data_IF_868451490425
#
_entry.id   IF_868451490425
#
_cell.length_a   1.000
_cell.length_b   1.000
_cell.length_c   1.000
_cell.angle_alpha   90.00
_cell.angle_beta   90.00
_cell.angle_gamma   90.00
#
_symmetry.space_group_name_H-M   'P 1'
#
loop_
_entity.id
_entity.type
_entity.pdbx_description
1 polymer ?
#
# COMPACT_ATOMS: atom_id res chain seq x y z
N UNK A 1 -2.10 -27.13 -7.42
CA UNK A 1 -2.47 -27.06 -5.37
C UNK A 1 -2.09 -25.51 -5.44
N UNK A 2 -3.33 -24.78 -5.26
CA UNK A 2 -2.89 -23.42 -5.03
C UNK A 2 -1.85 -23.02 -3.42
N UNK A 3 -0.88 -22.64 -3.05
CA UNK A 3 -0.72 -22.42 -2.19
C UNK A 3 -0.76 -20.71 -1.54
N UNK A 4 -2.40 -21.21 -1.28
CA UNK A 4 -3.13 -19.51 -0.97
C UNK A 4 -2.78 -19.05 0.43
N UNK A 5 -1.54 -19.77 1.12
CA UNK A 5 -1.33 -19.02 2.71
C UNK A 5 0.32 -18.27 2.95
N UNK A 6 0.68 -18.09 1.66
CA UNK A 6 2.63 -17.29 2.02
C UNK A 6 1.79 -16.12 2.48
N UNK A 7 0.78 -14.79 1.94
CA UNK A 7 0.16 -13.97 2.08
C UNK A 7 -1.52 -14.03 2.05
N UNK A 8 -1.68 -13.44 3.39
CA UNK A 8 -3.36 -13.58 3.69
C UNK A 8 -3.58 -12.30 3.82
N UNK A 9 -4.68 -11.52 3.16
CA UNK A 9 -5.21 -10.08 3.68
C UNK A 9 -6.60 -10.52 4.98
N UNK A 10 -6.55 -10.03 5.94
CA UNK A 10 -7.17 -9.84 6.88
C UNK A 10 -8.30 -8.59 7.00
N UNK A 11 -9.39 -8.66 6.66
CA UNK A 11 -10.60 -8.10 7.15
C UNK A 11 -10.06 -7.01 8.35
N UNK A 12 -9.63 -5.35 8.02
CA UNK A 12 -9.94 -4.78 9.62
C UNK A 12 -11.38 -4.27 10.44
N UNK A 13 -11.17 -3.78 11.55
CA UNK A 13 -12.68 -3.57 12.18
C UNK A 13 -13.28 -2.70 11.08
N UNK A 14 -14.37 -2.68 11.40
CA UNK A 14 -15.27 -1.40 10.66
C UNK A 14 -14.74 -0.55 11.32
N UNK A 15 -14.70 0.37 12.31
CA UNK A 15 -14.80 1.35 13.14
C UNK A 15 -12.89 1.64 12.63
N UNK A 16 -12.34 0.74 12.23
CA UNK A 16 -10.91 1.65 11.48
C UNK A 16 -10.48 1.24 10.03
N UNK A 17 -11.99 1.22 9.07
CA UNK A 17 -11.78 1.28 7.81
C UNK A 17 -11.51 2.67 7.06
N UNK A 18 -11.44 3.40 7.70
CA UNK A 18 -11.33 5.62 7.24
C UNK A 18 -9.96 5.31 7.16
N UNK A 19 -8.98 4.11 8.34
CA UNK A 19 -7.81 4.43 8.30
C UNK A 19 -6.86 3.53 7.71
N UNK A 20 -7.53 2.02 7.49
CA UNK A 20 -6.83 1.14 7.29
C UNK A 20 -7.47 0.19 6.06
N UNK A 21 -6.44 -0.20 4.88
CA UNK A 21 -7.48 -1.09 4.04
C UNK A 21 -7.41 -2.52 4.46
N UNK A 22 -6.12 -2.97 4.87
CA UNK A 22 -6.48 -4.36 5.56
C UNK A 22 -5.17 -4.51 7.20
N UNK A 23 -5.30 -5.86 7.45
CA UNK A 23 -4.19 -6.26 8.00
C UNK A 23 -3.58 -7.30 6.91
N UNK A 24 -2.54 -7.72 7.09
CA UNK A 24 -1.68 -8.45 6.47
C UNK A 24 -0.52 -9.42 7.07
N UNK A 25 -1.13 -11.00 6.83
CA UNK A 25 -0.16 -11.91 7.52
C UNK A 25 0.79 -12.50 6.16
N UNK A 26 2.30 -12.66 6.41
CA UNK A 26 3.14 -13.12 5.78
C UNK A 26 3.08 -14.44 6.31
N UNK A 27 3.64 -14.92 5.39
CA UNK A 27 4.47 -16.81 5.57
C UNK A 27 4.81 -17.23 4.34
N UNK A 28 5.72 -16.61 4.40
CA UNK A 28 7.21 -17.12 3.12
C UNK A 28 7.93 -18.47 3.58
N UNK A 29 7.62 -19.25 2.49
CA UNK A 29 9.10 -20.80 2.49
C UNK A 29 10.14 -19.82 2.19
N UNK A 30 11.18 -21.14 2.69
CA UNK A 30 12.60 -20.98 2.27
C UNK A 30 12.93 -20.47 0.88
N UNK A 31 11.91 -21.28 0.26
CA UNK A 31 12.14 -21.79 -1.11
C UNK A 31 12.00 -20.15 -1.89
N UNK A 32 11.05 -19.28 -1.56
CA UNK A 32 10.71 -18.36 -1.88
C UNK A 32 11.98 -17.09 -1.62
N UNK A 33 12.96 -16.78 -2.43
CA UNK A 33 14.07 -16.37 -2.49
C UNK A 33 14.12 -14.54 -2.94
N UNK A 34 12.78 -14.04 -3.38
CA UNK A 34 12.23 -12.72 -3.57
C UNK A 34 10.96 -12.82 -3.94
N UNK A 35 10.55 -11.51 -3.27
CA UNK A 35 9.32 -11.38 -3.40
C UNK A 35 9.39 -9.79 -4.52
N UNK A 36 8.65 -9.26 -5.45
CA UNK A 36 8.11 -8.03 -5.90
C UNK A 36 7.17 -7.43 -5.49
N UNK A 37 7.33 -5.92 -5.06
CA UNK A 37 5.82 -5.27 -4.92
C UNK A 37 5.99 -4.29 -6.31
N UNK A 38 4.62 -3.90 -6.61
CA UNK A 38 4.59 -3.48 -7.58
C UNK A 38 4.72 -1.68 -6.92
N UNK A 39 4.42 -0.50 -7.47
CA UNK A 39 4.57 1.30 -7.34
C UNK A 39 3.01 0.84 -6.52
N UNK A 40 3.19 1.41 -5.06
CA UNK A 40 2.10 1.57 -4.05
C UNK A 40 1.50 3.35 -3.95
N UNK A 41 0.80 3.77 -3.86
CA UNK A 41 -0.18 4.61 -3.23
C UNK A 41 -0.38 4.41 -1.98
N UNK A 42 0.03 3.30 -1.35
CA UNK A 42 -0.11 3.02 0.29
C UNK A 42 0.64 2.76 0.95
N UNK A 43 0.61 3.13 2.15
CA UNK A 43 2.15 2.83 3.05
C UNK A 43 1.89 1.82 4.01
N UNK A 44 2.23 1.10 4.43
CA UNK A 44 2.21 -0.45 5.51
C UNK A 44 3.18 0.20 6.23
N UNK A 45 2.59 -0.14 7.51
CA UNK A 45 3.72 -0.90 8.86
C UNK A 45 3.21 -2.16 9.41
N UNK A 46 5.03 -2.90 9.28
CA UNK A 46 4.95 -4.13 9.37
C UNK A 46 6.17 -4.65 10.43
N UNK A 47 5.73 -5.38 10.94
CA UNK A 47 6.75 -6.35 12.32
C UNK A 47 6.83 -7.51 11.48
N UNK A 48 8.17 -8.21 11.48
CA UNK A 48 8.66 -8.96 10.91
C UNK A 48 9.02 -9.88 12.20
N UNK A 49 8.45 -11.26 12.28
CA UNK A 49 8.81 -11.98 13.30
C UNK A 49 9.92 -13.27 12.86
N UNK A 50 10.44 -13.87 11.98
CA UNK A 50 10.87 -14.51 11.92
C UNK A 50 12.01 -14.25 10.23
N UNK A 51 13.11 -14.60 10.09
CA UNK A 51 13.93 -14.17 8.92
C UNK A 51 14.42 -13.28 8.55
N UNK A 52 15.59 -12.88 7.54
CA UNK A 52 15.60 -11.83 6.86
C UNK A 52 15.02 -11.22 5.94
N UNK A 53 14.96 -10.20 5.84
CA UNK A 53 14.70 -9.35 3.99
C UNK A 53 15.59 -8.29 4.16
N UNK A 54 16.07 -8.11 2.57
CA UNK A 54 16.89 -7.02 2.24
C UNK A 54 16.10 -6.30 0.75
N UNK A 55 16.53 -5.40 1.27
CA UNK A 55 15.86 -4.24 0.19
C UNK A 55 16.85 -3.53 -0.49
N UNK A 56 16.68 -3.41 -2.07
CA UNK A 56 18.28 -2.38 -2.51
C UNK A 56 19.64 -2.56 -1.73
N UNK A 57 19.85 -4.11 -1.74
CA UNK A 57 21.14 -3.82 -0.83
C UNK A 57 21.53 -3.90 0.90
N UNK A 58 20.23 -3.12 1.07
CA UNK A 58 19.90 -3.15 2.61
C UNK A 58 19.04 -3.81 3.60
N UNK A 59 19.63 -3.76 4.51
CA UNK A 59 18.66 -4.99 5.61
C UNK A 59 17.88 -3.95 5.90
N UNK A 60 15.95 -4.41 6.06
CA UNK A 60 14.37 -3.85 6.38
C UNK A 60 14.93 -4.37 7.60
N UNK A 61 14.75 -3.48 8.73
CA UNK A 61 13.99 -3.33 10.02
C UNK A 61 13.21 -4.65 10.23
N UNK A 62 13.60 -4.91 11.17
CA UNK A 62 12.02 -6.18 11.80
C UNK A 62 10.84 -5.41 12.18
N UNK A 63 10.85 -4.41 12.63
CA UNK A 63 9.39 -3.62 12.83
C UNK A 63 9.77 -2.45 11.42
N UNK A 64 9.35 -2.27 10.05
CA UNK A 64 9.58 -1.26 9.42
C UNK A 64 8.12 -0.60 8.95
N UNK A 65 8.48 0.55 8.76
CA UNK A 65 7.55 1.69 7.96
C UNK A 65 8.20 1.36 6.49
N UNK A 66 7.34 1.36 5.55
CA UNK A 66 7.26 0.92 4.00
C UNK A 66 6.43 2.09 3.52
N UNK A 67 6.87 3.19 3.10
CA UNK A 67 5.95 4.29 2.37
C UNK A 67 5.36 3.84 1.08
N UNK A 68 4.75 4.21 0.52
CA UNK A 68 4.23 4.64 -0.92
C UNK A 68 5.58 4.66 -1.83
N UNK A 69 5.59 3.84 -2.82
CA UNK A 69 5.72 3.96 -3.95
C UNK A 69 6.31 3.98 -5.11
N UNK A 70 6.88 4.83 -6.50
CA UNK A 70 6.81 5.43 -7.07
C UNK A 70 7.35 4.15 -8.67
N UNK A 71 7.71 2.67 -8.03
CA UNK A 71 8.50 2.09 -8.90
C UNK A 71 8.11 1.05 -7.51
N UNK A 72 8.23 -0.18 -8.86
CA UNK A 72 8.62 -1.45 -8.51
C UNK A 72 9.63 -1.81 -7.20
N UNK A 73 9.52 -2.68 -6.22
CA UNK A 73 10.27 -2.92 -5.49
C UNK A 73 10.55 -4.32 -5.71
N UNK A 74 11.78 -4.64 -4.90
CA UNK A 74 12.18 -5.99 -5.12
C UNK A 74 12.61 -6.26 -3.06
N UNK A 75 12.07 -7.33 -2.85
CA UNK A 75 12.97 -7.68 -1.07
C UNK A 75 13.60 -9.07 -1.78
N UNK A 76 14.58 -8.84 -1.50
CA UNK A 76 15.20 -10.49 -1.13
C UNK A 76 15.46 -11.04 0.09
N UNK A 77 15.01 -12.59 0.22
CA UNK A 77 14.40 -13.17 1.60
C UNK A 77 16.15 -14.05 1.95
N UNK A 78 16.19 -14.06 3.27
CA UNK A 78 17.26 -14.82 3.32
C UNK A 78 16.85 -16.06 4.30
N UNK A 79 15.80 -16.96 3.42
CA UNK A 79 15.19 -17.95 4.41
C UNK A 79 13.41 -17.67 4.82
N UNK A 80 12.76 -18.64 5.36
CA UNK A 80 11.41 -18.70 5.35
C UNK A 80 10.98 -16.66 6.29
N UNK A 81 10.40 -16.20 5.93
CA UNK A 81 10.04 -14.98 6.00
C UNK A 81 8.23 -14.90 7.05
N UNK A 82 8.62 -14.61 7.93
CA UNK A 82 6.96 -14.27 8.80
C UNK A 82 6.69 -12.78 9.30
N UNK A 83 5.95 -12.02 9.13
CA UNK A 83 5.35 -11.29 9.42
C UNK A 83 3.98 -10.56 9.42
N UNK A 84 3.66 -9.64 10.49
CA UNK A 84 2.56 -9.22 10.23
C UNK A 84 2.15 -7.57 10.20
N UNK A 85 1.16 -7.31 9.63
CA UNK A 85 1.56 -5.77 9.29
C UNK A 85 -0.27 -5.35 9.04
N UNK A 86 0.10 -3.83 8.83
CA UNK A 86 -1.24 -3.12 8.30
C UNK A 86 -1.33 -2.06 7.27
N UNK A 87 -2.09 -2.17 5.91
CA UNK A 87 -2.23 -1.59 5.27
C UNK A 87 -3.18 -0.35 5.24
N UNK A 88 -2.12 0.80 5.14
CA UNK A 88 -2.84 2.13 5.71
C UNK A 88 -3.46 2.53 4.39
N UNK A 89 -5.10 3.40 4.50
CA UNK A 89 -5.42 4.29 3.82
C UNK A 89 -4.33 5.42 2.83
N UNK A 90 -4.31 5.60 1.69
CA UNK A 90 -3.42 6.75 1.32
C UNK A 90 -3.15 7.93 2.69
N UNK A 91 -4.25 8.38 2.51
CA UNK A 91 -4.74 9.59 3.43
C UNK A 91 -4.30 9.18 5.02
N UNK A 92 -4.48 8.15 5.28
CA UNK A 92 -4.52 7.80 6.70
C UNK A 92 -2.51 7.85 7.16
N UNK A 93 -2.48 7.34 5.83
CA UNK A 93 -0.53 7.34 6.66
C UNK A 93 -0.02 8.63 7.09
N UNK A 94 -0.32 10.19 6.27
CA UNK A 94 0.29 11.33 6.40
C UNK A 94 -0.80 11.50 7.83
N UNK A 95 -1.91 11.52 7.89
CA UNK A 95 -2.97 11.80 8.90
C UNK A 95 -2.23 11.36 10.59
N UNK A 96 -2.00 9.97 10.32
CA UNK A 96 -1.43 9.25 11.67
C UNK A 96 0.15 9.60 12.00
N UNK A 97 0.29 9.77 11.05
CA UNK A 97 2.22 9.62 11.30
C UNK A 97 2.67 11.34 10.62
N UNK A 98 2.44 12.40 11.55
CA UNK A 98 3.46 13.43 10.71
C UNK A 98 4.62 13.15 9.75
N UNK A 99 5.55 12.13 10.32
CA UNK A 99 6.86 12.22 9.89
C UNK A 99 6.62 11.33 8.87
N UNK A 100 5.28 10.65 8.23
CA UNK A 100 5.18 10.30 6.87
C UNK A 100 5.05 11.20 5.97
N UNK A 101 4.64 12.29 5.86
CA UNK A 101 4.76 13.52 4.98
C UNK A 101 5.71 13.65 3.88
N UNK A 102 5.36 13.57 2.88
CA UNK A 102 6.53 13.58 1.77
C UNK A 102 7.16 12.38 1.73
N UNK A 103 6.93 11.12 2.57
CA UNK A 103 7.90 9.97 2.34
C UNK A 103 7.60 9.30 1.02
N UNK A 104 8.12 8.82 -0.20
CA UNK A 104 7.94 7.82 -1.23
C UNK A 104 9.44 7.16 -1.21
N UNK A 105 9.33 5.38 -1.41
CA UNK A 105 10.13 5.06 -1.79
C UNK A 105 11.20 5.12 -0.88
N UNK A 106 10.76 5.08 0.61
CA UNK A 106 11.65 4.97 2.19
C UNK A 106 11.39 3.74 2.39
N UNK A 107 12.06 3.26 3.23
CA UNK A 107 11.77 1.89 4.51
C UNK A 107 12.72 2.55 5.45
N UNK A 108 11.77 2.24 6.56
CA UNK A 108 12.45 3.41 8.16
C UNK A 108 12.01 2.30 9.30
N UNK A 109 12.54 2.07 10.14
CA UNK A 109 12.48 2.04 11.44
C UNK A 109 11.00 2.07 12.06
N UNK A 110 9.93 1.72 12.21
CA UNK A 110 8.94 2.43 12.93
C UNK A 110 8.96 2.94 14.24
N UNK A 111 9.55 3.34 14.69
CA UNK A 111 10.35 3.65 15.95
C UNK A 111 10.73 5.09 15.63
N UNK A 112 11.44 5.67 14.49
CA UNK A 112 11.75 6.64 13.82
C UNK A 112 10.30 7.53 13.70
N UNK A 113 9.30 7.08 13.33
CA UNK A 113 8.09 7.47 13.07
C UNK A 113 7.24 7.61 14.16
N UNK A 114 6.93 6.65 15.40
CA UNK A 114 5.99 6.48 16.37
C UNK A 114 7.14 7.12 17.55
N UNK A 115 7.85 6.82 17.23
CA UNK A 115 8.97 7.49 18.85
C UNK A 115 9.22 6.31 19.97
N UNK A 116 9.52 6.50 21.35
CA UNK A 116 9.86 5.53 22.18
C UNK A 116 8.44 4.57 22.63
N UNK A 117 7.29 4.83 22.05
CA UNK A 117 5.96 4.36 22.38
C UNK A 117 6.07 2.79 21.56
N UNK A 118 6.78 3.15 20.51
CA UNK A 118 6.50 2.09 19.98
C UNK A 118 7.58 0.46 20.24
N UNK A 119 7.84 0.53 21.16
CA UNK A 119 8.88 -0.84 21.49
C UNK A 119 8.22 -1.61 22.36
N UNK A 120 6.28 -0.69 23.16
CA UNK A 120 5.90 -1.42 23.94
C UNK A 120 5.26 -2.34 23.12
N UNK A 121 4.42 -1.56 22.28
CA UNK A 121 3.80 -2.56 20.76
C UNK A 121 4.43 -3.31 20.32
N UNK A 122 5.57 -3.04 19.86
CA UNK A 122 6.13 -4.31 19.27
C UNK A 122 6.92 -5.48 20.27
N UNK A 123 6.85 -5.32 21.55
CA UNK A 123 6.91 -6.42 22.18
C UNK A 123 5.75 -7.11 22.41
N UNK A 124 4.58 -6.36 22.23
CA UNK A 124 3.27 -6.76 22.60
C UNK A 124 2.83 -7.78 21.30
N UNK A 125 3.01 -7.49 19.65
CA UNK A 125 2.98 -8.13 18.79
C UNK A 125 3.81 -9.67 18.47
N UNK A 126 5.07 -9.22 19.45
CA UNK A 126 6.01 -10.62 19.39
C UNK A 126 5.42 -11.57 20.38
N UNK A 127 5.21 -10.95 21.47
CA UNK A 127 4.18 -12.02 22.56
C UNK A 127 3.24 -12.69 22.40
N UNK A 128 2.36 -12.27 20.89
CA UNK A 128 1.34 -12.96 21.14
C UNK A 128 1.23 -14.03 20.00
N UNK A 129 0.90 -14.90 20.69
CA UNK A 129 0.50 -16.35 20.19
C UNK A 129 0.31 -16.90 18.43
N UNK A 130 -0.65 -16.03 18.38
CA UNK A 130 -1.46 -16.04 17.17
C UNK A 130 -1.77 -15.17 16.02
N UNK A 131 -1.52 -14.62 14.95
CA UNK A 131 -1.47 -13.76 14.38
C UNK A 131 -2.60 -13.01 14.48
N UNK A 132 -3.79 -13.71 14.36
CA UNK A 132 -5.20 -12.94 14.72
C UNK A 132 -4.51 -11.37 15.83
N UNK A 133 -4.37 -12.31 17.39
CA UNK A 133 -3.77 -11.23 18.52
C UNK A 133 -2.81 -10.33 17.89
N UNK A 134 -1.51 -10.57 17.17
CA UNK A 134 -1.16 -9.25 16.61
C UNK A 134 -1.69 -8.72 15.71
N UNK A 135 -2.33 -8.63 15.08
CA UNK A 135 -3.13 -8.05 14.21
C UNK A 135 -3.67 -7.14 15.00
N UNK A 136 -4.52 -7.98 15.98
CA UNK A 136 -5.49 -7.38 16.96
C UNK A 136 -4.96 -5.79 17.44
N UNK A 137 -3.57 -6.05 18.38
CA UNK A 137 -2.06 -5.42 19.18
C UNK A 137 -2.12 -4.15 18.05
N UNK A 138 -1.91 -4.45 16.72
CA UNK A 138 -1.54 -3.29 15.62
C UNK A 138 -2.94 -2.52 15.79
N UNK A 139 -3.85 -2.85 15.57
CA UNK A 139 -5.30 -2.49 15.30
C UNK A 139 -5.72 -1.39 16.69
N UNK A 140 -5.56 -2.12 18.35
CA UNK A 140 -5.41 -1.44 19.09
C UNK A 140 -4.53 -0.02 19.20
N UNK A 141 -3.44 -0.25 18.81
CA UNK A 141 -2.72 0.87 18.54
C UNK A 141 -2.98 2.38 17.60
N UNK A 142 -3.74 1.48 16.34
CA UNK A 142 -4.19 2.92 15.88
C UNK A 142 -5.14 3.34 16.42
N UNK A 143 -6.10 2.03 17.04
CA UNK A 143 -7.68 3.11 17.90
C UNK A 143 -6.85 3.90 18.29
N UNK A 144 -5.81 3.52 19.48
CA UNK A 144 -5.32 4.62 20.70
C UNK A 144 -5.19 6.00 20.16
N UNK A 145 -4.46 6.49 18.42
CA UNK A 145 -3.81 7.17 18.19
C UNK A 145 -5.02 8.03 17.01
N UNK A 146 -5.86 7.37 17.24
CA UNK A 146 -7.04 7.77 17.02
C UNK A 146 -8.40 8.40 17.28
N UNK A 147 -7.85 8.27 19.10
CA UNK A 147 -8.90 8.31 20.12
C UNK A 147 -9.07 9.57 20.48
N UNK A 148 -9.86 10.21 21.00
CA UNK A 148 -9.95 11.34 21.72
C UNK A 148 -8.25 11.70 23.24
N UNK A 149 -7.74 13.01 22.94
CA UNK A 149 -7.88 13.62 22.81
C UNK A 149 -7.62 14.34 20.43
N UNK A 150 -6.76 13.30 20.88
CA UNK A 150 -5.68 13.56 19.33
C UNK A 150 -6.93 13.12 17.97
N UNK A 151 -8.08 12.47 18.03
CA UNK A 151 -8.99 12.32 16.88
C UNK A 151 -9.33 13.56 16.48
N UNK A 152 -9.48 14.84 16.68
CA UNK A 152 -9.99 15.73 16.08
C UNK A 152 -8.55 16.23 14.76
N UNK A 153 -7.20 15.92 15.80
CA UNK A 153 -6.03 16.70 14.53
C UNK A 153 -5.74 15.76 13.58
N UNK A 154 -6.17 14.22 13.72
CA UNK A 154 -6.29 12.85 12.94
C UNK A 154 -6.61 13.15 12.01
N UNK A 155 -7.88 13.45 12.64
CA UNK A 155 -9.19 13.63 11.39
C UNK A 155 -9.32 14.60 10.57
N UNK A 156 -8.95 15.99 10.77
CA UNK A 156 -8.76 17.21 10.33
C UNK A 156 -7.79 17.25 9.44
N UNK A 157 -6.54 16.11 9.69
CA UNK A 157 -5.43 15.89 8.34
C UNK A 157 -5.63 14.65 7.87
N UNK A 158 -6.51 14.36 8.03
CA UNK A 158 -7.33 13.37 6.85
C UNK A 158 -7.89 13.70 5.86
N UNK A 159 -8.97 14.67 6.28
CA UNK A 159 -9.72 15.50 5.49
C UNK A 159 -8.98 16.45 4.43
N UNK A 160 -7.85 16.68 5.25
CA UNK A 160 -7.29 17.62 4.03
C UNK A 160 -6.76 16.69 3.15
N UNK A 161 -6.09 16.17 3.56
CA UNK A 161 -5.33 15.03 2.76
C UNK A 161 -6.35 14.62 1.83
N UNK A 162 -7.66 13.98 1.68
CA UNK A 162 -8.59 13.19 1.01
C UNK A 162 -9.01 14.99 0.09
N UNK A 163 -8.67 15.80 0.46
CA UNK A 163 -9.46 17.21 -0.27
C UNK A 163 -8.28 17.35 -1.44
N UNK A 164 -7.31 17.06 -1.12
CA UNK A 164 -6.15 16.87 -1.69
C UNK A 164 -6.28 15.93 -2.83
N UNK A 165 -6.46 15.23 -2.51
CA UNK A 165 -6.29 13.64 -3.71
C UNK A 165 -8.05 13.84 -4.85
N UNK A 166 -9.09 14.26 -4.08
CA UNK A 166 -10.43 15.23 -4.87
C UNK A 166 -9.94 15.83 -5.46
N UNK A 167 -9.70 17.14 -5.62
CA UNK A 167 -8.72 18.10 -6.33
C UNK A 167 -7.91 17.63 -7.60
N UNK A 168 -7.17 16.68 -7.03
CA UNK A 168 -6.36 16.02 -8.38
C UNK A 168 -6.82 15.14 -9.27
N UNK A 169 -8.26 14.69 -8.57
CA UNK A 169 -9.01 13.85 -9.55
C UNK A 169 -9.81 14.27 -10.26
N UNK A 170 -10.66 15.71 -9.84
CA UNK A 170 -11.24 16.62 -10.44
C UNK A 170 -10.44 17.60 -11.12
N UNK A 171 -9.32 17.81 -11.22
CA UNK A 171 -8.11 19.28 -11.56
C UNK A 171 -9.00 20.30 -11.13
N UNK A 172 -9.48 20.01 -9.91
CA UNK A 172 -9.72 21.59 -9.49
C UNK A 172 -8.45 22.20 -8.35
N UNK A 173 -7.93 22.75 -8.64
CA UNK A 173 -6.79 23.50 -7.99
C UNK A 173 -7.07 23.99 -6.43
N UNK A 174 -8.49 24.01 -5.85
CA UNK A 174 -8.61 24.27 -4.77
C UNK A 174 -8.20 26.01 -4.17
N UNK A 175 -9.01 26.79 -5.19
CA UNK A 175 -8.55 28.11 -5.63
C UNK A 175 -6.88 28.29 -5.53
N UNK A 176 -6.07 27.56 -6.03
CA UNK A 176 -4.72 27.54 -6.12
C UNK A 176 -4.34 27.79 -7.67
N UNK A 177 -3.23 28.56 -7.82
CA UNK A 177 -2.39 27.97 -9.50
C UNK A 177 -1.91 26.61 -9.84
N UNK A 178 -2.05 26.24 -10.87
CA UNK A 178 -1.80 24.55 -10.72
C UNK A 178 -0.27 24.40 -10.17
N UNK A 179 0.56 25.25 -10.71
CA UNK A 179 2.01 24.80 -9.89
C UNK A 179 1.93 25.11 -8.46
N UNK A 180 0.61 26.20 -7.67
CA UNK A 180 0.98 26.10 -5.83
C UNK A 180 0.45 24.70 -5.93
N UNK A 181 -0.84 24.29 -6.35
CA UNK A 181 -1.15 23.07 -6.02
C UNK A 181 -0.37 21.36 -5.98
N UNK A 182 0.22 21.47 -7.34
CA UNK A 182 1.21 20.61 -7.06
C UNK A 182 2.21 20.83 -6.43
N UNK A 183 2.83 22.02 -5.99
CA UNK A 183 3.93 21.93 -5.25
C UNK A 183 3.44 21.52 -3.39
N UNK A 184 2.35 21.92 -3.28
CA UNK A 184 1.55 21.38 -2.00
C UNK A 184 0.98 19.78 -2.09
N UNK A 185 0.73 19.19 -3.45
CA UNK A 185 0.67 18.16 -3.43
C UNK A 185 2.02 16.70 -3.21
N UNK A 186 2.96 17.62 -3.64
CA UNK A 186 4.64 16.97 -3.51
C UNK A 186 4.84 16.75 -2.04
N UNK A 187 4.51 18.25 -1.36
CA UNK A 187 5.04 18.28 0.07
C UNK A 187 3.91 17.32 1.00
N UNK A 188 3.42 16.76 0.57
CA UNK A 188 2.33 16.30 1.08
C UNK A 188 2.14 14.75 0.80
N UNK A 189 2.42 14.44 -0.52
CA UNK A 189 2.43 12.89 -1.11
C UNK A 189 3.59 12.57 -1.41
N UNK A 190 4.92 12.93 -1.49
CA UNK A 190 6.39 12.94 -1.91
C UNK A 190 6.10 12.53 -3.36
N UNK A 191 4.91 12.83 -4.10
CA UNK A 191 5.24 12.12 -5.87
C UNK A 191 3.95 14.03 -6.16
N UNK A 192 4.08 13.59 -7.85
CA UNK A 192 3.40 14.59 -8.54
C UNK A 192 1.71 14.24 -8.80
N UNK A 193 0.49 14.95 -8.32
CA UNK A 193 -0.75 14.44 -8.39
C UNK A 193 -0.71 13.23 -9.51
N UNK A 194 -0.17 13.61 -11.01
CA UNK A 194 -0.90 12.69 -12.46
C UNK A 194 0.41 11.70 -11.86
N UNK A 195 1.39 11.45 -11.55
CA UNK A 195 2.27 10.13 -10.72
C UNK A 195 1.24 9.40 -9.80
N UNK A 196 0.90 9.88 -8.69
CA UNK A 196 0.25 9.29 -7.88
C UNK A 196 -1.86 8.63 -8.34
N UNK A 197 -1.76 9.26 -9.84
CA UNK A 197 -2.89 8.75 -10.38
C UNK A 197 -2.45 7.75 -11.43
N UNK A 198 -2.27 7.70 -11.81
CA UNK A 198 -1.19 6.57 -12.33
C UNK A 198 -0.95 5.23 -11.91
N UNK A 199 -0.28 5.24 -10.39
CA UNK A 199 0.13 4.43 -9.52
C UNK A 199 -1.50 4.10 -9.02
N UNK A 200 -2.18 4.71 -8.21
CA UNK A 200 -3.28 4.50 -7.75
C UNK A 200 -4.47 3.70 -8.98
N UNK A 201 -4.20 3.94 -10.39
CA UNK A 201 -4.93 2.89 -11.29
C UNK A 201 -4.76 1.85 -11.84
N UNK A 202 -3.07 1.93 -11.48
CA UNK A 202 -2.44 0.40 -11.52
C UNK A 202 -2.86 -0.21 -10.21
N UNK A 203 -2.88 -0.14 -8.64
CA UNK A 203 -2.84 -0.47 -8.05
C UNK A 203 -4.98 -1.00 -8.23
N UNK A 204 -5.70 -0.49 -8.79
CA UNK A 204 -6.93 -0.86 -9.07
C UNK A 204 -7.30 -1.52 -9.64
N UNK A 205 -6.41 -1.67 -11.10
CA UNK A 205 -6.02 -2.52 -11.69
C UNK A 205 -5.77 -4.48 -11.51
N UNK A 206 -4.58 -4.19 -10.67
CA UNK A 206 -4.60 -5.44 -10.25
C UNK A 206 -5.19 -6.26 -9.14
N UNK A 207 -5.82 -5.25 -8.50
CA UNK A 207 -6.90 -5.79 -7.60
C UNK A 207 -7.93 -6.21 -8.09
N UNK A 208 -8.25 -5.50 -9.12
CA UNK A 208 -9.95 -6.26 -10.05
C UNK A 208 -9.19 -7.21 -10.99
N UNK A 209 -8.07 -7.33 -11.69
CA UNK A 209 -7.36 -8.86 -11.99
C UNK A 209 -7.47 -9.78 -11.26
N UNK A 210 -7.20 -9.33 -9.88
CA UNK A 210 -7.04 -10.77 -9.20
C UNK A 210 -8.11 -11.32 -8.30
N UNK A 211 -9.45 -10.12 -8.41
CA UNK A 211 -10.57 -10.53 -8.21
C UNK A 211 -11.59 -11.27 -8.92
N UNK A 212 -11.27 -10.58 -10.12
CA UNK A 212 -11.98 -11.38 -11.33
C UNK A 212 -11.46 -12.23 -12.26
N UNK A 213 -10.34 -13.15 -11.83
CA UNK A 213 -9.85 -13.99 -12.85
C UNK A 213 -10.21 -14.33 -14.12
N UNK A 214 -11.53 -14.44 -14.57
CA UNK A 214 -11.85 -14.49 -15.87
C UNK A 214 -12.30 -13.37 -17.07
N UNK A 215 -12.12 -12.16 -16.28
CA UNK A 215 -12.34 -11.12 -17.13
C UNK A 215 -10.99 -11.01 -18.88
N UNK A 216 -11.16 -10.07 -19.66
CA UNK A 216 -10.69 -10.00 -20.96
C UNK A 216 -9.41 -9.06 -20.74
N UNK A 217 -8.03 -8.94 -20.66
CA UNK A 217 -7.58 -7.70 -20.76
C UNK A 217 -7.80 -6.67 -21.04
N UNK A 218 -8.76 -6.87 -22.11
CA UNK A 218 -9.33 -5.19 -23.34
C UNK A 218 -10.19 -5.09 -22.05
N UNK A 219 -11.32 -5.40 -21.72
CA UNK A 219 -12.49 -5.24 -20.45
C UNK A 219 -11.63 -4.56 -19.38
N UNK A 220 -10.56 -4.66 -18.79
CA UNK A 220 -10.29 -4.70 -17.83
C UNK A 220 -9.43 -3.21 -18.21
N UNK A 221 -8.69 -3.02 -19.18
CA UNK A 221 -8.31 -2.02 -19.38
C UNK A 221 -9.36 -0.98 -19.90
N UNK A 222 -9.99 -1.04 -20.64
CA UNK A 222 -11.48 -0.01 -20.45
C UNK A 222 -12.29 0.14 -19.13
N UNK A 223 -12.43 -0.85 -18.44
CA UNK A 223 -13.17 -0.14 -17.17
C UNK A 223 -11.89 0.20 -16.13
N UNK A 224 -10.91 0.39 -16.55
CA UNK A 224 -9.60 1.06 -15.63
C UNK A 224 -9.76 2.71 -15.92
N UNK A 225 -9.92 2.57 -17.08
CA UNK A 225 -9.53 4.00 -17.44
C UNK A 225 -8.47 4.19 -18.42
N UNK A 226 -7.85 3.24 -19.05
CA UNK A 226 -6.66 3.38 -19.50
C UNK A 226 -7.22 3.65 -21.32
N UNK A 227 -6.41 4.57 -22.41
CA UNK A 227 -6.85 4.48 -23.63
C UNK A 227 -6.74 3.50 -24.26
N UNK A 228 -5.90 2.29 -24.18
CA UNK A 228 -5.79 1.02 -24.93
C UNK A 228 -5.16 0.12 -24.17
N UNK A 229 -5.34 -1.10 -24.26
CA UNK A 229 -4.28 -2.63 -23.50
C UNK A 229 -2.57 -2.07 -23.57
N UNK A 230 -1.87 -1.37 -25.06
CA UNK A 230 -0.78 -0.90 -25.04
C UNK A 230 -0.26 0.14 -23.98
N UNK A 231 -1.15 0.85 -23.81
CA UNK A 231 -1.29 1.80 -22.45
C UNK A 231 -1.01 1.33 -20.92
N UNK A 232 -2.07 0.29 -21.21
CA UNK A 232 -1.75 -0.36 -19.51
C UNK A 232 -0.66 -1.20 -19.77
N UNK A 233 -0.36 -2.10 -21.00
CA UNK A 233 1.03 -3.06 -20.75
C UNK A 233 1.50 -2.01 -20.27
N UNK A 234 1.92 -1.07 -21.07
CA UNK A 234 3.48 0.01 -20.74
C UNK A 234 3.21 0.84 -19.35
N UNK A 235 2.36 0.89 -18.53
CA UNK A 235 2.47 1.13 -17.34
C UNK A 235 2.31 -0.01 -16.32
N UNK A 236 1.90 -0.93 -16.63
CA UNK A 236 2.24 -2.61 -16.04
C UNK A 236 3.85 -2.63 -15.90
N UNK A 237 4.51 -2.42 -17.24
CA UNK A 237 5.71 -2.55 -17.05
C UNK A 237 6.59 -1.86 -16.58
N UNK A 238 6.34 -0.76 -16.43
CA UNK A 238 7.51 0.63 -16.26
C UNK A 238 7.13 0.63 -14.15
N UNK A 239 5.60 -0.10 -13.74
CA UNK A 239 5.61 0.58 -12.21
C UNK A 239 4.98 -1.01 -11.40
N UNK A 240 5.21 -1.93 -12.29
CA UNK A 240 4.82 -3.50 -11.54
C UNK A 240 6.28 -4.28 -12.15
N UNK A 241 6.98 -3.44 -12.83
CA UNK A 241 8.01 -4.58 -13.49
C UNK A 241 7.75 -5.99 -14.57
N UNK A 242 6.70 -5.68 -14.78
CA UNK A 242 6.17 -7.30 -15.40
C UNK A 242 5.07 -6.99 -16.06
N UNK A 243 4.20 -7.75 -17.10
CA UNK A 243 2.51 -7.73 -17.41
C UNK A 243 2.19 -8.14 -16.89
N UNK A 244 0.57 -7.43 -16.71
CA UNK A 244 -0.20 -8.05 -16.01
C UNK A 244 -0.60 -9.36 -15.58
N UNK A 245 -0.60 -9.87 -16.92
CA UNK A 245 -0.41 -11.60 -17.03
C UNK A 245 0.32 -12.37 -16.64
N UNK A 246 1.56 -11.65 -16.20
CA UNK A 246 2.77 -12.84 -15.32
C UNK A 246 2.37 -12.19 -13.97
N UNK A 247 2.04 -11.26 -13.42
CA UNK A 247 1.96 -10.63 -12.39
C UNK A 247 0.52 -11.43 -11.88
N UNK A 248 -0.54 -11.74 -12.30
CA UNK A 248 -1.68 -12.63 -12.16
C UNK A 248 -0.89 -13.92 -12.12
N UNK A 249 -0.45 -14.58 -12.96
CA UNK A 249 0.17 -15.75 -12.54
C UNK A 249 0.96 -16.21 -11.59
N UNK A 250 1.72 -15.33 -11.27
CA UNK A 250 2.91 -15.26 -10.19
C UNK A 250 2.17 -15.36 -9.28
N UNK A 251 0.50 -14.95 -8.55
CA UNK A 251 0.06 -14.93 -7.66
C UNK A 251 -0.21 -15.86 -7.21
N UNK A 252 -0.56 -17.26 -8.03
CA UNK A 252 -0.31 -18.74 -8.37
C UNK A 252 0.18 -19.41 -8.42
N UNK A 253 1.46 -19.20 -8.06
CA UNK A 253 2.54 -20.29 -7.77
C UNK A 253 3.66 -19.94 -6.70
N UNK A 254 4.04 -21.43 -6.21
CA UNK A 254 4.36 -20.84 -5.02
C UNK A 254 5.91 -20.60 -4.81
N UNK A 255 6.63 -20.55 -6.54
CA UNK A 255 8.10 -20.37 -6.50
C UNK A 255 7.95 -18.84 -7.51
N UNK A 256 7.18 -18.51 -7.80
CA UNK A 256 7.32 -17.05 -8.27
C UNK A 256 7.70 -15.94 -7.75
N UNK A 257 8.42 -15.28 -7.78
CA UNK A 257 8.91 -13.95 -7.18
C UNK A 257 7.94 -12.94 -7.32
N UNK A 258 6.97 -12.87 -7.91
CA UNK A 258 6.27 -12.02 -7.95
C UNK A 258 4.75 -11.57 -7.02
N UNK A 259 4.58 -10.97 -6.21
CA UNK A 259 3.59 -10.72 -5.47
C UNK A 259 2.75 -9.67 -5.76
N UNK A 260 1.62 -9.51 -6.42
CA UNK A 260 0.77 -8.64 -6.44
C UNK A 260 0.34 -8.51 -5.27
N UNK A 261 -0.06 -6.96 -4.19
CA UNK A 261 -0.78 -6.98 -3.14
C UNK A 261 -1.80 -7.43 -3.59
N UNK A 262 -3.10 -8.09 -3.53
CA UNK A 262 -4.39 -8.84 -3.27
C UNK A 262 -5.25 -7.72 -2.14
N UNK A 263 -4.58 -6.37 -2.28
CA UNK A 263 -5.20 -5.33 -1.85
C UNK A 263 -6.75 -5.12 -2.63
N UNK A 264 -8.13 -6.07 -2.46
CA UNK A 264 -9.22 -6.04 -3.09
C UNK A 264 -9.49 -4.97 -3.70
N UNK A 265 -10.33 -4.91 -4.75
CA UNK A 265 -11.08 -3.79 -5.44
C UNK A 265 -12.35 -2.95 -4.22
N UNK A 266 -12.52 -3.83 -3.53
CA UNK A 266 -13.58 -3.53 -2.50
C UNK A 266 -13.02 -2.69 -1.52
N UNK A 267 -11.81 -1.99 -1.52
CA UNK A 267 -10.95 -1.54 -0.59
C UNK A 267 -10.23 -0.08 -1.13
N UNK A 268 -10.61 0.29 -2.38
CA UNK A 268 -10.54 1.69 -2.95
C UNK A 268 -11.68 2.46 -2.89
N UNK A 269 -12.07 3.38 -2.15
CA UNK A 269 -13.34 3.97 -2.38
C UNK A 269 -13.40 4.01 -4.21
N UNK A 270 -14.39 3.81 -4.80
CA UNK A 270 -14.55 3.56 -6.19
C UNK A 270 -14.56 5.17 -6.88
N UNK A 271 -12.99 5.03 -7.22
CA UNK A 271 -12.95 6.50 -7.54
C UNK A 271 -12.37 5.90 -9.29
N UNK A 272 -13.37 5.87 -10.12
CA UNK A 272 -13.70 5.53 -11.14
C UNK A 272 -12.80 6.95 -11.69
N UNK A 273 -11.57 6.82 -12.00
CA UNK A 273 -10.91 7.79 -12.20
C UNK A 273 -11.43 8.78 -13.74
N UNK A 274 -11.73 9.91 -13.66
CA UNK A 274 -12.69 10.55 -14.60
C UNK A 274 -11.81 10.32 -15.83
N UNK A 275 -12.19 10.26 -16.74
CA UNK A 275 -11.95 10.18 -18.03
C UNK A 275 -11.03 11.37 -18.68
N UNK A 276 -9.86 10.95 -19.09
CA UNK A 276 -9.17 12.24 -19.36
C UNK A 276 -9.36 12.47 -20.52
N UNK A 277 -9.57 14.19 -20.07
CA UNK A 277 -10.20 15.00 -21.34
C UNK A 277 -9.33 14.78 -22.58
N UNK A 278 -9.87 14.80 -23.43
CA UNK A 278 -9.16 14.76 -24.72
C UNK A 278 -8.36 15.83 -25.02
N UNK A 279 -7.60 16.41 -24.76
CA UNK A 279 -6.40 17.78 -25.87
C UNK A 279 -6.77 17.52 -26.98
#
# INVERSE_FOLDING_TARGET
>A
MQNPDMQRFVPVPTDLQPWLMAGVVVDAPAALAQSHFPAMVSSMLVVRLAGQVHCQGGLVPPAAWISASTTAMMYEHGGPVQAVGLVLQPEAAVALFAGARGLVNTLRPLADLVGPAWAEVEQAVRAAAVDGERLQVLCAFIRQRVAPPSLFDCDERRQQALALLQAAGTGQHMGLSQRQFERRFVAHWGMAPKQFQVIARLNSTLGNALAEPGGTVVELATDQGYYDQSHMARDMRRLAGHPLQALVQGTRSPLTAHWPLQIGAQTLPNQKAPPLRRR
#
